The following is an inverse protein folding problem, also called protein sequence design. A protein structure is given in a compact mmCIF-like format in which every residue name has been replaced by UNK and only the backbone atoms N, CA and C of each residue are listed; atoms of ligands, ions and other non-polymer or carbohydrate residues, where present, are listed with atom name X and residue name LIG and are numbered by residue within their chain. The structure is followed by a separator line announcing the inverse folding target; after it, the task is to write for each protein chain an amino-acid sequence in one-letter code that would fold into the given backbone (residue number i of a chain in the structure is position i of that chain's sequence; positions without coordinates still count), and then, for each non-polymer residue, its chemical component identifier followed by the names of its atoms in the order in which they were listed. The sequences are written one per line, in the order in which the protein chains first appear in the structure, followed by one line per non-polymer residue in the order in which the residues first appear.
data_IF_335173243851
#
_entry.id   IF_335173243851
#
_cell.length_a   1.000
_cell.length_b   1.000
_cell.length_c   1.000
_cell.angle_alpha   90.00
_cell.angle_beta   90.00
_cell.angle_gamma   90.00
#
_symmetry.space_group_name_H-M   'P 1'
#
loop_
_entity.id
_entity.type
_entity.pdbx_description
1 polymer ?
#
# COMPACT_ATOMS: atom_id res chain seq x y z
N UNK A 1 14.65 5.12 -5.07
CA UNK A 1 14.86 3.76 -4.32
C UNK A 1 14.01 3.86 -3.18
N UNK A 2 13.91 5.39 -2.62
CA UNK A 2 13.19 5.24 -1.08
C UNK A 2 11.51 5.13 -0.94
N UNK A 3 11.05 5.06 -1.82
CA UNK A 3 9.71 4.93 -2.68
C UNK A 3 9.01 3.53 -1.90
N UNK A 4 10.08 2.41 -2.59
CA UNK A 4 9.51 1.41 -2.36
C UNK A 4 10.00 0.05 -0.91
N UNK A 5 10.90 1.19 -0.38
CA UNK A 5 11.38 0.47 0.68
C UNK A 5 10.36 1.17 2.24
N UNK A 6 9.79 2.23 1.85
CA UNK A 6 8.45 2.68 2.77
C UNK A 6 7.51 2.05 2.77
N UNK A 7 6.95 1.65 1.12
CA UNK A 7 6.31 0.97 0.78
C UNK A 7 5.91 -0.73 1.36
N UNK A 8 7.70 -0.95 1.42
CA UNK A 8 7.27 -2.48 2.29
C UNK A 8 7.22 -2.06 3.33
N UNK A 9 7.61 -0.98 3.82
CA UNK A 9 7.37 -0.91 5.41
C UNK A 9 5.98 -0.57 5.95
N UNK A 10 4.97 0.24 5.24
CA UNK A 10 3.64 0.40 5.33
C UNK A 10 3.03 -0.56 5.04
N UNK A 11 3.11 -1.93 4.20
CA UNK A 11 2.28 -2.95 3.90
C UNK A 11 2.68 -4.04 5.11
N UNK A 12 4.37 -3.91 5.93
CA UNK A 12 4.24 -4.65 6.89
C UNK A 12 3.80 -4.13 7.89
N UNK A 13 3.62 -3.21 8.68
CA UNK A 13 2.61 -2.45 9.90
C UNK A 13 1.31 -3.29 9.02
N UNK A 14 0.68 -3.07 8.25
CA UNK A 14 -1.15 -3.39 8.16
C UNK A 14 -1.07 -5.34 8.88
N UNK A 15 -1.91 -4.84 9.68
CA UNK A 15 -2.24 -6.42 10.82
C UNK A 15 -3.03 -7.38 9.47
N UNK A 16 -2.25 -8.23 9.29
CA UNK A 16 -2.62 -9.32 8.31
C UNK A 16 -1.66 -9.40 6.74
N UNK A 17 -0.89 -8.60 6.26
CA UNK A 17 0.24 -8.95 5.69
C UNK A 17 1.04 -9.22 6.23
N UNK A 18 1.32 -10.54 5.77
CA UNK A 18 2.34 -11.53 6.50
C UNK A 18 3.34 -11.10 4.77
N UNK A 19 4.48 -12.28 5.02
CA UNK A 19 5.60 -12.16 4.07
C UNK A 19 5.41 -12.52 2.52
N UNK A 20 4.07 -13.70 2.89
CA UNK A 20 3.38 -13.95 1.36
C UNK A 20 2.87 -12.99 0.54
N UNK A 21 2.22 -12.59 1.15
CA UNK A 21 1.09 -11.10 0.69
C UNK A 21 1.70 -10.08 0.19
N UNK A 22 2.84 -9.92 0.98
CA UNK A 22 3.99 -8.48 0.60
C UNK A 22 4.26 -9.05 -1.12
N UNK A 23 5.12 -10.30 -0.69
CA UNK A 23 5.75 -11.24 -1.77
C UNK A 23 4.54 -10.83 -2.92
N UNK A 24 3.81 -11.51 -2.97
CA UNK A 24 2.30 -11.47 -3.83
C UNK A 24 2.05 -9.98 -4.61
N UNK A 25 1.79 -9.32 -3.58
CA UNK A 25 1.96 -7.76 -4.41
C UNK A 25 2.62 -7.35 -4.65
N UNK A 26 4.37 -7.76 -4.44
CA UNK A 26 5.66 -7.62 -5.09
C UNK A 26 5.37 -7.96 -6.66
N UNK A 27 4.79 -9.26 -6.64
CA UNK A 27 5.13 -9.96 -8.39
C UNK A 27 4.01 -9.00 -8.98
N UNK A 28 2.86 -9.24 -8.29
CA UNK A 28 1.37 -8.96 -8.93
C UNK A 28 1.65 -6.77 -9.69
N UNK A 29 2.55 -6.30 -9.06
CA UNK A 29 2.95 -4.77 -9.58
C UNK A 29 4.35 -4.70 -10.13
N UNK A 30 5.09 -5.77 -10.35
CA UNK A 30 6.04 -5.74 -10.81
C UNK A 30 7.29 -5.65 -10.38
N UNK A 31 7.54 -5.51 -9.09
CA UNK A 31 7.98 -5.14 -8.18
C UNK A 31 8.01 -3.58 -7.62
N UNK A 32 6.55 -3.18 -7.90
CA UNK A 32 6.36 -1.74 -7.40
C UNK A 32 5.50 -1.55 -6.68
N UNK A 33 5.96 -2.17 -5.09
CA UNK A 33 5.16 -1.98 -3.95
C UNK A 33 3.93 -0.96 -3.93
N UNK A 34 4.50 0.58 -4.31
CA UNK A 34 4.03 2.15 -4.59
C UNK A 34 2.96 1.95 -5.04
N UNK A 35 3.01 1.34 -6.40
CA UNK A 35 2.13 0.73 -7.33
C UNK A 35 0.72 -0.11 -6.42
N UNK A 36 1.16 -0.78 -5.83
CA UNK A 36 0.23 -1.95 -5.08
C UNK A 36 -0.55 -1.22 -4.01
N UNK A 37 0.19 -0.25 -3.27
CA UNK A 37 -0.63 0.83 -2.33
C UNK A 37 -1.22 1.84 -2.93
N UNK A 38 -1.39 2.34 -4.42
CA UNK A 38 -1.88 2.63 -5.02
C UNK A 38 -3.38 2.33 -5.75
N UNK A 39 -3.66 0.81 -5.34
CA UNK A 39 -4.10 0.01 -6.67
C UNK A 39 -5.53 0.09 -5.81
N UNK A 40 -6.35 0.05 -6.58
CA UNK A 40 -8.05 -0.27 -6.51
C UNK A 40 -7.82 -1.70 -5.49
N UNK A 41 -9.16 -1.53 -4.34
CA UNK A 41 -9.19 -2.88 -3.42
C UNK A 41 -9.71 -3.79 -4.11
N UNK A 42 -10.80 -3.34 -5.21
CA UNK A 42 -11.42 -4.94 -6.17
C UNK A 42 -10.00 -5.48 -7.02
N UNK A 43 -8.83 -4.85 -7.37
CA UNK A 43 -7.55 -5.16 -8.05
C UNK A 43 -6.59 -6.43 -7.06
N UNK A 44 -6.92 -5.44 -5.53
CA UNK A 44 -6.07 -6.09 -4.14
C UNK A 44 -6.64 -7.72 -3.65
N UNK A 45 -8.71 -7.19 -4.12
CA UNK A 45 -8.61 -8.39 -3.37
C UNK A 45 -8.89 -9.73 -4.32
N UNK A 46 -8.57 -9.64 -5.70
CA UNK A 46 -8.50 -10.17 -6.83
C UNK A 46 -7.03 -11.14 -6.64
N UNK A 47 -6.05 -10.74 -5.92
CA UNK A 47 -4.55 -11.40 -5.57
C UNK A 47 -5.29 -12.41 -4.48
N UNK A 48 -4.35 -13.80 -4.92
CA UNK A 48 -4.41 -14.94 -4.28
C UNK A 48 -3.71 -14.31 -2.90
N UNK A 49 -4.85 -14.32 -1.26
CA UNK A 49 -4.00 -14.70 -0.48
C UNK A 49 -4.41 -13.27 0.37
N UNK A 50 -4.93 -12.06 -0.56
CA UNK A 50 -5.50 -10.89 -0.39
C UNK A 50 -7.18 -10.81 0.02
N UNK A 51 -7.75 -10.85 0.79
CA UNK A 51 -9.10 -11.35 1.59
C UNK A 51 -9.69 -9.88 1.15
N UNK A 52 -10.96 -9.51 0.60
CA UNK A 52 -12.01 -7.92 1.47
C UNK A 52 -10.90 -7.21 2.65
N UNK A 53 -11.39 -7.61 3.29
CA UNK A 53 -10.63 -7.10 4.60
C UNK A 53 -9.05 -6.75 4.43
N UNK A 54 -8.37 -7.36 4.02
CA UNK A 54 -7.24 -6.97 3.59
C UNK A 54 -6.72 -6.09 2.89
N UNK A 55 -7.55 -6.07 1.81
CA UNK A 55 -7.67 -5.26 0.58
C UNK A 55 -8.32 -4.09 0.65
N UNK A 56 -8.97 -3.79 2.07
CA UNK A 56 -9.76 -2.16 2.71
C UNK A 56 -8.58 -2.09 3.21
N UNK A 57 -7.41 -3.02 4.37
CA UNK A 57 -6.47 -2.17 5.14
C UNK A 57 -5.74 -1.56 4.14
N UNK A 58 -5.29 -1.80 2.84
CA UNK A 58 -4.31 -1.71 2.08
C UNK A 58 -5.09 -0.69 1.34
N UNK A 59 -6.08 -0.66 0.85
CA UNK A 59 -6.55 0.39 0.07
C UNK A 59 -6.83 1.58 0.55
N UNK A 60 -7.10 1.46 2.17
CA UNK A 60 -7.21 2.66 3.15
C UNK A 60 -6.01 2.99 4.22
N UNK A 61 -5.40 2.52 3.97
CA UNK A 61 -3.40 2.45 4.65
C UNK A 61 -3.41 4.56 4.45
N UNK A 62 -4.48 4.95 3.81
CA UNK A 62 -3.44 5.98 3.19
C UNK A 62 -4.35 6.95 4.21
N UNK A 63 -5.96 6.13 4.96
CA UNK A 63 -6.70 7.08 6.13
C UNK A 63 -5.81 6.99 7.33
N UNK A 64 -4.91 6.21 7.91
CA UNK A 64 -3.86 5.83 8.60
C UNK A 64 -2.52 6.73 8.40
N UNK A 65 -2.18 6.69 7.16
CA UNK A 65 -0.61 7.30 6.90
C UNK A 65 -0.78 8.47 5.71
N UNK A 66 -1.35 9.38 5.38
CA UNK A 66 -1.59 10.85 5.29
C UNK A 66 -0.42 11.59 3.82
N UNK A 67 0.06 10.99 3.22
CA UNK A 67 1.28 12.00 2.75
C UNK A 67 0.61 12.75 1.58
N UNK A 68 -0.75 12.43 1.58
CA UNK A 68 -1.49 14.01 0.61
C UNK A 68 -2.02 14.92 1.76
N UNK A 69 -2.03 14.83 2.88
CA UNK A 69 -2.12 15.65 3.92
C UNK A 69 -0.70 16.58 3.86
N UNK A 70 0.37 15.60 4.25
CA UNK A 70 1.99 16.22 3.98
C UNK A 70 2.30 17.15 2.68
N UNK A 71 1.59 16.46 1.89
CA UNK A 71 2.26 17.21 0.59
C UNK A 71 1.26 18.56 -0.03
N UNK A 72 -0.39 18.45 0.41
CA UNK A 72 -0.97 19.42 0.37
C UNK A 72 -0.96 20.64 1.32
N UNK A 73 0.33 20.82 2.20
CA UNK A 73 0.48 21.66 3.83
C UNK A 73 1.81 22.05 3.00
N UNK A 74 2.79 21.52 2.48
CA UNK A 74 4.15 21.90 1.92
C UNK A 74 3.63 22.74 1.02
N UNK A 75 2.93 22.31 -0.55
CA UNK A 75 1.91 23.09 -1.02
C UNK A 75 1.47 24.25 -0.88
N UNK A 76 0.73 24.33 0.30
CA UNK A 76 0.16 25.67 0.80
C UNK A 76 1.68 26.32 2.17
N UNK A 77 2.63 26.49 2.09
CA UNK A 77 3.53 26.95 2.60
C UNK A 77 4.75 27.79 1.31
N UNK A 78 4.25 27.86 -0.08
CA UNK A 78 5.46 28.16 -0.98
C UNK A 78 4.72 29.35 -1.48
#
# INVERSE_FOLDING_TARGET
MQAQTQAAMILNGIAGVGPVAAKRLREAFDGDLAAALSAEKSRLAALPGIGKTLAEKISAWREHFDPEKEERALAAYG
#
